data_IF_503362508250
#
_entry.id   IF_503362508250
#
_cell.length_a   1.000
_cell.length_b   1.000
_cell.length_c   1.000
_cell.angle_alpha   90.00
_cell.angle_beta   90.00
_cell.angle_gamma   90.00
#
_symmetry.space_group_name_H-M   'P 1'
#
loop_
_entity.id
_entity.type
_entity.pdbx_description
1 polymer ?
#
# COMPACT_ATOMS: atom_id res chain seq x y z
N UNK A 1 -15.82 -1.78 68.60
CA UNK A 1 -16.72 -1.99 67.94
C UNK A 1 -16.66 -0.51 67.31
N UNK A 2 -16.27 -0.53 65.93
CA UNK A 2 -16.64 0.43 65.01
C UNK A 2 -17.38 0.23 63.83
N UNK A 3 -19.01 0.22 63.34
CA UNK A 3 -19.49 -0.59 62.24
C UNK A 3 -18.71 -0.10 61.04
N UNK A 4 -18.99 -1.13 59.99
CA UNK A 4 -18.80 -0.90 59.00
C UNK A 4 -20.18 -0.05 58.26
N UNK A 5 -20.18 1.13 57.69
CA UNK A 5 -20.97 1.60 56.71
C UNK A 5 -20.18 1.19 55.08
N UNK A 6 -21.11 0.76 54.28
CA UNK A 6 -20.81 0.82 53.30
C UNK A 6 -21.65 1.63 51.65
N UNK A 7 -21.33 2.68 51.63
CA UNK A 7 -21.78 3.27 50.70
C UNK A 7 -21.95 2.92 49.35
N UNK A 8 -23.26 2.36 48.51
CA UNK A 8 -23.66 1.85 47.60
C UNK A 8 -23.97 3.53 46.62
N UNK A 9 -22.81 3.65 45.60
CA UNK A 9 -23.21 4.42 44.34
C UNK A 9 -22.46 3.93 43.19
N UNK A 10 -23.55 3.97 42.26
CA UNK A 10 -22.70 4.21 41.08
C UNK A 10 -23.12 2.95 40.15
N UNK A 11 -24.13 2.55 39.65
CA UNK A 11 -24.67 1.32 38.53
C UNK A 11 -25.78 2.22 37.31
N UNK A 12 -25.41 3.01 36.82
CA UNK A 12 -26.01 3.41 35.85
C UNK A 12 -25.22 4.11 34.56
N UNK A 13 -23.84 4.19 34.67
CA UNK A 13 -23.59 4.91 33.62
C UNK A 13 -22.78 3.78 32.31
N UNK A 14 -22.85 2.61 32.63
CA UNK A 14 -21.99 1.58 32.16
C UNK A 14 -22.66 1.38 30.72
N UNK A 15 -24.01 0.84 30.59
CA UNK A 15 -25.19 0.75 30.05
C UNK A 15 -25.01 1.36 28.63
N UNK A 16 -24.92 2.14 28.44
CA UNK A 16 -24.72 3.22 27.10
C UNK A 16 -23.74 3.35 26.54
N UNK A 17 -22.24 3.27 27.41
CA UNK A 17 -21.11 2.91 27.03
C UNK A 17 -20.72 1.68 25.87
N UNK A 18 -21.17 0.40 26.57
CA UNK A 18 -21.37 -0.35 26.16
C UNK A 18 -22.09 -0.91 25.13
N UNK A 19 -23.07 -0.35 24.51
CA UNK A 19 -24.07 -0.49 23.94
C UNK A 19 -23.59 -0.04 22.11
N UNK A 20 -22.72 1.48 22.36
CA UNK A 20 -22.08 1.95 21.10
C UNK A 20 -20.88 1.54 20.74
N UNK A 21 -20.07 1.05 21.44
CA UNK A 21 -18.65 0.10 21.21
C UNK A 21 -19.00 -0.74 20.90
N UNK A 22 -20.03 -1.56 20.92
CA UNK A 22 -20.29 -3.07 20.52
C UNK A 22 -20.96 -3.01 19.29
N UNK A 23 -21.37 -2.06 18.91
CA UNK A 23 -21.96 -1.45 17.54
C UNK A 23 -21.28 -1.49 16.48
N UNK A 24 -20.30 -0.41 17.16
CA UNK A 24 -19.16 -0.17 16.21
C UNK A 24 -17.94 -1.51 15.65
N UNK A 25 -17.84 -2.14 16.76
CA UNK A 25 -17.25 -2.98 16.78
C UNK A 25 -18.27 -4.16 15.77
N UNK A 26 -19.18 -4.57 15.68
CA UNK A 26 -20.26 -5.19 15.11
C UNK A 26 -19.87 -5.08 13.56
N UNK A 27 -19.68 -3.53 13.28
CA UNK A 27 -20.25 -2.84 12.05
C UNK A 27 -19.12 -3.20 11.58
N UNK A 28 -17.80 -2.95 11.96
CA UNK A 28 -16.06 -3.22 11.48
C UNK A 28 -16.01 -4.12 11.18
N UNK A 29 -16.24 -5.27 11.88
CA UNK A 29 -16.49 -6.80 11.53
C UNK A 29 -17.60 -7.54 10.69
N UNK A 30 -18.71 -6.78 10.44
CA UNK A 30 -19.70 -7.03 8.95
C UNK A 30 -18.51 -6.75 7.95
N UNK A 31 -17.62 -5.06 7.75
CA UNK A 31 -16.94 -5.10 6.45
C UNK A 31 -15.90 -6.40 6.17
N UNK A 32 -15.19 -6.34 7.35
CA UNK A 32 -14.27 -7.26 7.02
C UNK A 32 -14.67 -8.89 6.74
N UNK A 33 -15.85 -9.27 7.56
CA UNK A 33 -16.20 -10.52 6.78
C UNK A 33 -16.35 -10.44 5.56
N UNK A 34 -16.79 -9.59 4.42
CA UNK A 34 -16.61 -10.08 3.06
C UNK A 34 -15.49 -9.68 2.70
N UNK A 35 -14.40 -9.38 3.12
CA UNK A 35 -12.96 -9.58 2.19
C UNK A 35 -12.74 -10.65 1.92
N UNK A 36 -12.67 -10.85 0.61
CA UNK A 36 -12.25 -12.26 0.02
C UNK A 36 -10.58 -13.22 0.69
N UNK A 37 -10.75 -14.35 0.20
CA UNK A 37 -9.21 -15.10 0.47
C UNK A 37 -8.24 -14.54 -0.76
N UNK A 38 -7.65 -13.80 -0.38
CA UNK A 38 -6.33 -12.81 -1.76
C UNK A 38 -5.67 -13.78 -1.90
N UNK A 39 -6.17 -14.20 -3.50
CA UNK A 39 -5.29 -15.11 -4.22
C UNK A 39 -4.25 -14.32 -4.61
N UNK A 40 -3.45 -14.94 -4.33
CA UNK A 40 -1.75 -14.46 -5.17
C UNK A 40 -1.81 -14.51 -6.27
N UNK A 41 -1.95 -14.19 -7.39
CA UNK A 41 -1.89 -14.00 -8.83
C UNK A 41 -0.44 -14.17 -9.41
N UNK A 42 0.28 -14.92 -10.06
CA UNK A 42 1.87 -14.64 -10.40
C UNK A 42 1.42 -14.64 -11.98
N UNK A 43 2.17 -13.71 -12.85
CA UNK A 43 2.69 -13.76 -13.94
C UNK A 43 3.50 -15.35 -14.64
N UNK A 44 2.62 -15.27 -15.94
CA UNK A 44 3.57 -16.61 -16.77
C UNK A 44 4.13 -16.06 -17.72
N UNK A 45 5.79 -15.88 -17.10
CA UNK A 45 6.91 -15.48 -17.94
C UNK A 45 7.71 -16.93 -17.23
N UNK A 46 8.27 -17.14 -18.93
CA UNK A 46 9.73 -17.66 -18.22
C UNK A 46 10.76 -16.88 -17.91
N UNK A 47 11.13 -16.64 -16.74
CA UNK A 47 12.26 -16.11 -16.17
C UNK A 47 13.99 -16.27 -16.39
N UNK A 48 14.75 -15.64 -17.16
CA UNK A 48 16.30 -16.32 -17.48
C UNK A 48 16.86 -16.19 -15.92
N UNK A 49 17.11 -17.28 -15.70
CA UNK A 49 17.64 -17.63 -13.91
C UNK A 49 19.06 -17.41 -14.05
N UNK A 50 19.56 -16.76 -12.92
CA UNK A 50 20.83 -16.95 -12.44
C UNK A 50 21.27 -18.20 -12.41
N UNK A 51 22.63 -18.74 -13.13
CA UNK A 51 23.59 -19.86 -12.98
C UNK A 51 24.40 -19.42 -12.09
N UNK A 52 24.52 -19.94 -10.82
CA UNK A 52 25.80 -19.71 -9.77
C UNK A 52 27.08 -20.62 -9.96
N UNK A 53 26.82 -21.65 -11.17
CA UNK A 53 28.67 -22.42 -11.17
C UNK A 53 28.69 -21.86 -12.40
N UNK A 54 28.50 -20.71 -13.32
CA UNK A 54 29.36 -19.46 -13.71
C UNK A 54 30.78 -18.68 -12.64
N UNK A 55 30.28 -18.84 -11.37
CA UNK A 55 31.00 -17.76 -10.84
C UNK A 55 31.24 -16.58 -11.49
N UNK A 56 29.97 -16.21 -12.17
CA UNK A 56 30.50 -14.24 -12.72
C UNK A 56 29.91 -13.44 -11.53
N UNK A 57 30.87 -12.40 -11.67
CA UNK A 57 30.59 -11.39 -10.59
C UNK A 57 29.51 -10.32 -11.78
N UNK A 58 28.00 -10.23 -11.42
CA UNK A 58 27.27 -9.00 -12.30
C UNK A 58 27.85 -7.46 -11.23
N UNK A 59 27.45 -6.61 -12.66
CA UNK A 59 27.95 -4.93 -12.65
C UNK A 59 27.07 -4.85 -11.28
N UNK A 60 25.42 -5.14 -11.35
CA UNK A 60 24.60 -4.78 -10.35
C UNK A 60 23.81 -6.22 -9.53
N UNK A 61 23.91 -6.12 -8.60
CA UNK A 61 22.60 -6.69 -7.86
C UNK A 61 21.65 -6.25 -7.14
N UNK A 62 20.15 -6.71 -7.57
CA UNK A 62 18.59 -5.96 -7.43
C UNK A 62 18.32 -6.61 -6.05
N UNK A 63 18.32 -5.99 -5.41
CA UNK A 63 17.69 -6.66 -4.54
C UNK A 63 16.05 -6.25 -4.07
N UNK A 64 14.81 -6.94 -4.24
CA UNK A 64 13.44 -6.65 -4.63
C UNK A 64 13.04 -6.59 -5.98
N UNK A 65 12.24 -7.07 -6.27
CA UNK A 65 11.29 -7.22 -7.53
C UNK A 65 9.88 -6.33 -7.60
N UNK A 66 10.18 -4.94 -6.80
CA UNK A 66 9.24 -3.91 -6.99
C UNK A 66 9.17 -3.12 -8.13
N UNK A 67 8.45 -2.14 -8.22
CA UNK A 67 8.33 -1.09 -9.43
C UNK A 67 9.80 -0.30 -9.36
N UNK A 68 10.60 0.41 -8.56
CA UNK A 68 11.99 0.86 -8.12
C UNK A 68 12.92 -0.19 -8.69
N UNK A 69 12.99 -1.45 -8.26
CA UNK A 69 14.30 -2.62 -8.58
C UNK A 69 14.16 -3.33 -9.72
N UNK A 70 12.60 -3.10 -10.16
CA UNK A 70 12.64 -3.22 -12.09
C UNK A 70 13.30 -2.48 -12.52
N UNK A 71 12.72 -0.85 -12.60
CA UNK A 71 12.55 0.12 -13.03
C UNK A 71 14.64 0.23 -13.30
N UNK A 72 15.28 0.37 -12.13
CA UNK A 72 17.02 0.36 -12.49
C UNK A 72 16.98 -0.96 -13.26
N UNK A 73 17.12 -2.37 -12.96
CA UNK A 73 17.59 -3.12 -13.22
C UNK A 73 17.44 -3.40 -15.09
N UNK A 74 15.84 -2.63 -15.83
CA UNK A 74 15.55 -2.27 -16.59
C UNK A 74 16.89 -1.52 -17.22
N UNK A 75 17.20 -0.33 -16.79
CA UNK A 75 17.82 0.88 -16.94
C UNK A 75 19.47 0.55 -17.18
N UNK A 76 20.03 -0.18 -16.55
CA UNK A 76 21.27 -0.12 -16.34
C UNK A 76 21.64 -1.52 -17.32
N UNK A 77 20.90 -2.52 -17.80
CA UNK A 77 20.97 -3.61 -18.38
C UNK A 77 20.72 -2.76 -19.75
N UNK A 78 20.07 -1.89 -20.07
CA UNK A 78 19.98 -1.01 -21.57
C UNK A 78 20.98 -0.41 -21.68
N UNK A 79 21.80 0.04 -20.34
CA UNK A 79 23.28 0.59 -20.25
C UNK A 79 23.98 -0.25 -20.77
N UNK A 80 24.09 -2.00 -20.57
CA UNK A 80 24.94 -2.87 -21.62
C UNK A 80 26.01 -3.93 -20.20
N UNK A 81 24.98 -3.26 -18.82
CA UNK A 81 25.59 -3.61 -17.48
C UNK A 81 24.81 -5.28 -17.13
N UNK A 82 25.63 -5.95 -16.69
CA UNK A 82 25.50 -7.30 -16.66
C UNK A 82 24.03 -6.92 -15.26
N UNK A 83 23.58 -7.35 -14.97
CA UNK A 83 22.21 -7.42 -13.62
C UNK A 83 21.84 -8.28 -13.38
N UNK A 84 21.56 -8.75 -12.10
CA UNK A 84 21.05 -10.09 -11.04
C UNK A 84 19.91 -8.98 -9.98
N UNK A 85 18.07 -9.66 -10.94
CA UNK A 85 17.29 -9.41 -10.07
C UNK A 85 17.14 -10.60 -8.88
N UNK A 86 16.84 -10.15 -7.26
CA UNK A 86 16.65 -11.40 -6.72
C UNK A 86 15.76 -11.22 -5.71
N UNK A 87 14.44 -11.84 -5.78
CA UNK A 87 13.28 -11.71 -5.08
C UNK A 87 12.85 -12.95 -4.61
N UNK A 88 12.44 -13.09 -3.66
CA UNK A 88 11.18 -14.34 -3.49
C UNK A 88 10.75 -14.67 -4.12
N UNK A 89 9.79 -14.07 -4.76
CA UNK A 89 8.20 -13.85 -5.76
C UNK A 89 8.28 -12.97 -6.88
N UNK A 90 9.21 -13.25 -7.56
CA UNK A 90 9.80 -12.13 -9.24
C UNK A 90 8.53 -12.26 -9.62
N UNK A 91 7.72 -13.13 -10.18
CA UNK A 91 6.64 -13.23 -10.26
C UNK A 91 4.99 -12.85 -9.85
N UNK A 92 5.51 -12.21 -8.69
CA UNK A 92 3.67 -12.27 -7.75
C UNK A 92 3.60 -10.68 -8.56
N UNK A 93 2.18 -10.87 -8.85
CA UNK A 93 1.49 -9.28 -8.92
C UNK A 93 1.72 -8.57 -7.95
N UNK A 94 2.33 -7.11 -7.52
CA UNK A 94 2.49 -5.94 -6.42
C UNK A 94 0.87 -6.05 -6.10
N UNK A 95 0.35 -6.37 -4.48
CA UNK A 95 -0.96 -6.24 -4.26
C UNK A 95 -1.38 -4.52 -4.27
N UNK A 96 -0.60 -3.39 -3.70
CA UNK A 96 -1.22 -2.73 -3.83
C UNK A 96 -1.36 -1.87 -4.84
N UNK A 97 -2.87 -1.08 -4.74
CA UNK A 97 -3.18 -0.38 -6.22
C UNK A 97 -2.36 0.65 -6.44
N UNK A 98 -2.14 1.02 -7.48
CA UNK A 98 -1.18 2.43 -7.26
C UNK A 98 -1.92 3.70 -8.41
N UNK A 99 -2.35 5.05 -7.51
CA UNK A 99 -2.73 5.78 -8.64
C UNK A 99 -1.84 6.68 -9.07
N UNK A 100 -1.58 7.53 -10.25
CA UNK A 100 -0.60 8.36 -10.93
C UNK A 100 -1.44 9.93 -11.47
N UNK A 101 0.16 10.90 -11.93
CA UNK A 101 -0.43 11.60 -12.76
C UNK A 101 0.00 10.93 -14.27
N UNK A 102 -0.88 11.18 -15.05
CA UNK A 102 -1.47 10.57 -16.75
C UNK A 102 0.40 11.41 -17.34
N UNK A 103 0.31 12.54 -16.98
CA UNK A 103 1.43 13.20 -17.68
C UNK A 103 2.68 12.75 -17.56
N UNK A 104 2.82 11.92 -15.88
CA UNK A 104 4.14 11.61 -15.10
C UNK A 104 4.24 9.92 -16.46
N UNK A 105 3.30 9.23 -16.23
CA UNK A 105 3.78 8.01 -17.16
C UNK A 105 3.33 8.59 -18.87
N UNK A 106 3.08 9.34 -19.27
CA UNK A 106 2.92 9.35 -20.50
C UNK A 106 4.36 10.08 -20.91
N UNK A 107 5.52 11.16 -19.80
CA UNK A 107 6.82 11.12 -19.76
C UNK A 107 7.46 10.08 -19.91
N UNK A 108 7.03 8.77 -19.51
CA UNK A 108 7.75 7.27 -18.77
C UNK A 108 7.27 6.19 -20.44
N UNK A 109 6.64 7.13 -21.51
CA UNK A 109 5.66 5.77 -22.15
C UNK A 109 5.39 4.64 -21.62
N UNK A 110 4.68 4.86 -20.25
CA UNK A 110 3.92 3.69 -19.92
C UNK A 110 2.14 4.65 -19.51
N UNK A 111 1.75 5.10 -20.34
CA UNK A 111 0.23 5.56 -20.78
C UNK A 111 -0.68 4.13 -20.75
N UNK A 112 -0.67 3.19 -21.94
CA UNK A 112 -0.97 1.69 -21.90
C UNK A 112 -1.20 0.81 -20.97
N UNK A 113 -0.25 1.53 -19.44
CA UNK A 113 -0.52 0.60 -18.22
C UNK A 113 -1.62 1.56 -17.19
N UNK A 114 -2.18 2.22 -17.70
CA UNK A 114 -3.04 2.52 -16.64
C UNK A 114 -4.81 2.07 -17.65
N UNK A 115 -5.80 1.73 -16.96
CA UNK A 115 -6.61 0.77 -17.06
C UNK A 115 -8.05 1.60 -17.12
N UNK A 116 -7.67 2.78 -16.07
CA UNK A 116 -8.88 4.20 -15.92
C UNK A 116 -7.87 5.37 -15.68
N UNK A 117 -8.67 6.17 -16.25
CA UNK A 117 -8.24 7.65 -15.91
C UNK A 117 -9.40 8.91 -15.73
N UNK A 118 -9.62 9.36 -15.27
CA UNK A 118 -9.95 10.90 -14.53
C UNK A 118 -9.58 12.04 -15.30
N UNK A 119 -10.81 12.77 -15.74
CA UNK A 119 -9.71 14.28 -16.24
C UNK A 119 -9.35 15.18 -14.53
N UNK A 120 -9.53 14.80 -13.43
CA UNK A 120 -8.82 15.41 -12.95
C UNK A 120 -9.40 14.80 -11.52
N UNK A 121 -8.70 15.85 -10.59
CA UNK A 121 -8.83 14.99 -8.97
C UNK A 121 -9.64 16.17 -8.26
N UNK A 122 -9.98 15.82 -7.19
CA UNK A 122 -11.02 16.91 -6.48
C UNK A 122 -9.62 16.38 -4.76
N UNK A 123 -10.10 17.71 -3.64
CA UNK A 123 -9.67 18.14 -2.81
C UNK A 123 -10.96 18.40 -1.98
N UNK A 124 -11.23 17.53 -1.34
CA UNK A 124 -12.24 18.35 -0.08
C UNK A 124 -11.95 18.64 1.11
N UNK A 125 -11.29 20.37 1.55
CA UNK A 125 -10.65 20.62 2.84
C UNK A 125 -11.37 20.04 3.99
N UNK A 126 -12.92 20.54 3.68
CA UNK A 126 -13.91 21.09 4.85
C UNK A 126 -15.05 20.56 3.86
N UNK A 127 -16.43 20.34 5.12
CA UNK A 127 -17.97 20.59 4.42
C UNK A 127 -17.93 21.50 3.11
N UNK A 128 -17.44 22.73 3.42
CA UNK A 128 -17.93 23.90 2.51
C UNK A 128 -16.95 24.07 1.48
N UNK A 129 -15.37 23.61 1.54
CA UNK A 129 -14.37 24.16 0.95
C UNK A 129 -13.68 22.87 0.11
N UNK A 130 -13.65 23.14 -0.95
CA UNK A 130 -13.39 21.95 -2.06
C UNK A 130 -12.19 22.55 -3.02
N UNK A 131 -11.16 22.10 -3.34
CA UNK A 131 -10.32 22.34 -4.70
C UNK A 131 -10.65 21.98 -5.40
N UNK A 132 -10.65 21.68 -6.91
CA UNK A 132 -10.52 20.77 -7.94
C UNK A 132 -9.00 20.94 -8.81
N UNK A 133 -8.61 20.00 -9.39
CA UNK A 133 -7.12 20.04 -9.48
C UNK A 133 -6.90 19.59 -11.07
N UNK A 134 -7.21 20.07 -12.37
CA UNK A 134 -7.20 20.42 -13.47
C UNK A 134 -6.05 19.65 -14.11
N UNK A 135 -5.88 18.46 -13.47
CA UNK A 135 -4.66 17.45 -13.89
C UNK A 135 -4.95 16.03 -13.84
N UNK A 136 -5.09 15.43 -15.10
CA UNK A 136 -5.42 13.96 -14.94
C UNK A 136 -4.52 13.38 -14.26
N UNK A 137 -5.46 12.05 -13.67
CA UNK A 137 -5.17 10.99 -12.94
C UNK A 137 -5.12 9.71 -13.26
N UNK A 138 -4.79 8.61 -13.41
CA UNK A 138 -5.00 7.21 -13.93
C UNK A 138 -4.69 6.16 -12.78
N UNK A 139 -5.24 5.10 -12.73
CA UNK A 139 -4.96 3.84 -12.07
C UNK A 139 -4.00 3.30 -12.99
N UNK A 140 -3.06 2.29 -12.18
CA UNK A 140 -2.14 1.34 -12.90
C UNK A 140 -2.91 -0.01 -13.12
N UNK A 141 -1.92 -0.69 -14.40
CA UNK A 141 -3.10 -1.83 -14.36
C UNK A 141 -1.14 -2.43 -13.94
N UNK A 142 -1.48 -3.12 -12.78
CA UNK A 142 -0.28 -3.57 -11.72
C UNK A 142 -0.07 -5.09 -12.72
N UNK A 143 -0.26 -5.52 -13.35
CA UNK A 143 -0.18 -6.98 -13.82
C UNK A 143 0.23 -6.49 -15.42
N UNK A 144 -0.36 -5.62 -16.46
CA UNK A 144 0.86 -4.62 -17.54
C UNK A 144 2.01 -4.28 -17.12
N UNK A 145 1.55 -3.04 -16.21
CA UNK A 145 2.93 -2.55 -15.70
C UNK A 145 4.30 -3.84 -15.43
N UNK A 146 3.70 -4.33 -14.51
CA UNK A 146 5.02 -5.44 -14.01
C UNK A 146 5.38 -6.20 -15.62
N UNK A 147 4.15 -6.91 -16.24
CA UNK A 147 4.28 -7.64 -17.47
C UNK A 147 5.96 -6.69 -18.33
N UNK A 148 5.23 -5.36 -18.66
CA UNK A 148 6.15 -4.45 -19.40
C UNK A 148 7.45 -4.15 -19.16
N UNK A 149 7.84 -4.15 -17.65
CA UNK A 149 8.88 -4.26 -17.14
C UNK A 149 9.92 -5.40 -17.22
N UNK A 150 9.09 -6.77 -16.60
CA UNK A 150 9.42 -8.08 -17.07
C UNK A 150 10.37 -7.93 -18.42
N UNK A 151 9.37 -7.82 -19.67
CA UNK A 151 9.71 -7.78 -21.06
C UNK A 151 10.89 -7.22 -21.24
N UNK A 152 11.01 -5.98 -20.83
CA UNK A 152 12.40 -5.27 -20.96
C UNK A 152 13.53 -5.84 -20.25
N UNK A 153 13.21 -6.11 -18.86
CA UNK A 153 14.40 -6.65 -18.10
C UNK A 153 14.98 -8.16 -18.91
N UNK A 154 14.13 -8.79 -18.91
CA UNK A 154 14.24 -10.11 -20.34
C UNK A 154 15.23 -9.62 -21.75
N UNK A 155 14.76 -8.70 -21.63
CA UNK A 155 15.25 -8.37 -23.42
C UNK A 155 16.21 -8.13 -23.14
N UNK A 156 17.09 -6.99 -22.41
CA UNK A 156 18.32 -6.53 -22.06
C UNK A 156 19.13 -7.94 -20.95
N UNK A 157 18.55 -8.93 -20.98
CA UNK A 157 19.35 -9.97 -20.69
C UNK A 157 19.67 -9.82 -19.08
N UNK A 158 18.21 -9.02 -18.32
CA UNK A 158 18.75 -9.76 -16.89
C UNK A 158 18.35 -10.87 -16.44
N UNK A 159 18.75 -11.22 -15.59
CA UNK A 159 18.96 -12.63 -14.86
C UNK A 159 18.06 -12.50 -13.83
N UNK A 160 17.40 -13.36 -13.06
CA UNK A 160 16.61 -13.81 -11.86
C UNK A 160 17.22 -14.64 -11.53
N UNK A 161 16.98 -14.61 -9.69
CA UNK A 161 17.11 -15.51 -8.76
C UNK A 161 15.84 -15.36 -7.73
N UNK A 162 15.04 -16.78 -7.86
CA UNK A 162 14.19 -16.47 -6.76
C UNK A 162 14.39 -17.05 -5.61
N UNK A 163 15.18 -15.86 -4.99
CA UNK A 163 14.99 -16.27 -3.53
C UNK A 163 15.34 -14.79 -2.41
N UNK A 164 15.58 -14.94 -1.00
CA UNK A 164 15.31 -14.02 0.00
C UNK A 164 17.03 -13.72 0.04
N UNK A 165 17.32 -12.55 0.00
CA UNK A 165 18.84 -12.23 0.79
C UNK A 165 18.77 -12.27 2.40
N UNK A 166 19.66 -13.30 2.84
CA UNK A 166 19.83 -12.65 3.87
C UNK A 166 21.04 -12.57 4.68
N UNK A 167 22.15 -12.15 3.99
CA UNK A 167 23.21 -11.60 4.90
C UNK A 167 23.56 -10.81 3.22
N UNK A 168 24.37 -9.72 3.33
CA UNK A 168 25.62 -9.20 2.04
C UNK A 168 27.07 -9.28 2.95
N UNK A 169 27.93 -9.59 2.47
CA UNK A 169 29.55 -9.43 2.60
C UNK A 169 29.98 -8.41 1.97
N UNK A 170 30.90 -7.21 1.99
CA UNK A 170 31.29 -6.50 1.47
C UNK A 170 32.95 -6.92 1.25
N UNK A 171 33.29 -7.41 0.40
CA UNK A 171 34.83 -7.44 -0.24
C UNK A 171 35.08 -6.13 -1.07
N UNK A 172 36.94 -5.83 -1.21
CA UNK A 172 37.37 -5.13 -1.52
C UNK A 172 36.67 -4.58 -2.56
N UNK A 173 36.64 -5.43 -3.48
CA UNK A 173 36.39 -5.02 -5.16
C UNK A 173 34.93 -5.75 -5.70
N UNK A 174 34.13 -6.61 -4.23
CA UNK A 174 32.63 -7.09 -4.82
C UNK A 174 32.14 -7.37 -3.66
N UNK A 175 31.12 -7.35 -3.56
CA UNK A 175 29.76 -7.80 -2.45
C UNK A 175 29.13 -9.06 -2.83
N UNK A 176 29.17 -9.87 -1.49
CA UNK A 176 28.58 -11.26 -1.57
C UNK A 176 27.48 -11.52 -1.16
N UNK A 177 26.66 -11.85 -1.72
CA UNK A 177 25.06 -11.60 -1.20
C UNK A 177 24.58 -13.29 -1.17
N UNK A 178 24.30 -13.49 0.04
CA UNK A 178 23.94 -14.74 0.96
C UNK A 178 22.66 -14.62 0.78
N UNK A 179 22.07 -15.98 0.02
CA UNK A 179 20.38 -16.08 -0.40
C UNK A 179 19.97 -17.50 0.57
N UNK A 180 18.72 -17.58 0.83
CA UNK A 180 18.22 -18.37 2.15
C UNK A 180 17.95 -20.03 1.41
N UNK A 181 18.51 -19.90 0.48
CA UNK A 181 18.27 -21.12 -0.34
C UNK A 181 19.93 -21.59 -0.71
N UNK A 182 21.24 -21.03 0.05
CA UNK A 182 22.23 -21.46 -0.09
C UNK A 182 22.89 -20.76 -1.12
N UNK A 183 22.03 -20.29 -2.60
CA UNK A 183 23.37 -19.52 -3.29
C UNK A 183 23.65 -18.17 -2.81
N UNK A 184 25.34 -18.26 -3.52
CA UNK A 184 25.91 -17.15 -3.15
C UNK A 184 25.61 -16.48 -4.54
N UNK A 185 25.50 -14.56 -4.55
CA UNK A 185 25.32 -14.51 -6.14
C UNK A 185 26.26 -13.06 -5.54
N UNK A 186 27.79 -13.09 -6.59
CA UNK A 186 28.13 -11.47 -6.58
C UNK A 186 28.20 -10.72 -7.11
N UNK A 187 28.73 -9.28 -7.00
CA UNK A 187 28.01 -7.95 -7.63
C UNK A 187 29.24 -7.04 -7.31
N UNK A 188 29.39 -6.13 -7.86
CA UNK A 188 30.52 -5.14 -7.95
C UNK A 188 29.41 -3.99 -7.14
N UNK A 189 28.51 -3.93 -7.62
CA UNK A 189 27.58 -2.70 -6.79
C UNK A 189 26.52 -3.71 -6.23
N UNK A 190 25.57 -3.42 -4.88
CA UNK A 190 24.46 -4.03 -4.73
C UNK A 190 23.65 -2.32 -4.13
N UNK A 191 21.88 -2.41 -4.81
CA UNK A 191 21.15 -2.00 -4.75
C UNK A 191 19.83 -2.74 -3.79
N UNK A 192 19.60 -2.22 -2.39
CA UNK A 192 18.66 -2.32 -1.37
C UNK A 192 17.15 -1.74 -2.29
N UNK A 193 16.62 -2.68 -2.89
CA UNK A 193 15.15 -2.33 -3.33
C UNK A 193 14.12 -2.51 -2.85
N UNK A 194 14.42 -3.00 -1.28
CA UNK A 194 12.95 -4.24 -1.03
C UNK A 194 12.13 -3.19 0.16
N UNK A 195 12.02 -1.74 -0.11
CA UNK A 195 10.84 -1.19 -0.30
C UNK A 195 11.13 -1.09 1.67
N UNK A 196 9.57 -1.21 2.06
CA UNK A 196 9.77 -1.10 3.68
C UNK A 196 10.57 -1.78 4.38
N UNK A 197 10.88 -3.21 4.33
CA UNK A 197 12.08 -3.77 4.79
C UNK A 197 13.04 -3.55 5.26
N UNK A 198 13.54 -2.60 4.46
CA UNK A 198 15.30 -2.07 3.95
C UNK A 198 16.32 -2.91 4.50
N UNK A 199 16.14 -4.02 4.40
CA UNK A 199 17.34 -5.32 5.16
C UNK A 199 18.31 -5.59 4.79
N UNK A 200 19.23 -3.97 4.10
CA UNK A 200 20.36 -3.99 3.79
C UNK A 200 21.10 -2.58 4.69
N UNK A 201 19.86 -2.20 5.13
CA UNK A 201 20.60 -0.55 5.34
C UNK A 201 20.50 -0.51 7.12
N UNK A 202 22.45 -0.51 7.18
CA UNK A 202 22.42 -0.38 8.71
C UNK A 202 22.61 1.15 8.93
N UNK A 203 21.78 1.54 10.61
CA UNK A 203 21.69 2.88 10.56
C UNK A 203 22.57 2.84 11.66
N UNK A 204 22.98 4.26 12.05
CA UNK A 204 24.12 4.68 12.96
C UNK A 204 23.11 4.94 14.38
N UNK A 205 21.78 4.99 14.17
CA UNK A 205 21.24 4.76 15.41
C UNK A 205 19.88 4.13 15.38
N UNK A 206 18.83 3.42 16.60
CA UNK A 206 17.49 2.77 16.33
C UNK A 206 16.99 3.49 15.64
N UNK A 207 16.45 2.54 14.10
CA UNK A 207 15.27 3.11 13.08
C UNK A 207 14.42 2.99 14.40
N UNK A 208 13.79 4.16 14.15
CA UNK A 208 12.41 4.90 14.37
C UNK A 208 11.83 5.78 13.52
N UNK A 209 10.87 5.31 12.65
CA UNK A 209 10.39 6.51 11.59
C UNK A 209 9.10 6.58 11.86
N UNK A 210 8.41 7.52 11.63
CA UNK A 210 7.04 8.24 11.50
C UNK A 210 6.56 6.72 10.15
N UNK A 211 4.96 6.64 10.54
CA UNK A 211 4.11 5.69 9.58
C UNK A 211 2.80 6.52 8.80
N UNK A 212 2.68 6.43 7.89
CA UNK A 212 1.23 6.78 7.31
C UNK A 212 0.81 5.31 7.30
N UNK A 213 -0.32 5.19 7.81
CA UNK A 213 -0.98 3.84 7.49
C UNK A 213 -2.37 3.94 7.01
N UNK A 214 -2.54 3.09 5.42
CA UNK A 214 -4.02 2.89 5.21
C UNK A 214 -4.33 2.24 4.83
N UNK A 215 -6.12 1.76 4.99
CA UNK A 215 -6.94 0.46 4.68
C UNK A 215 -7.32 1.36 3.20
N UNK A 216 -7.26 0.24 2.26
CA UNK A 216 -7.93 0.15 1.01
C UNK A 216 -8.92 -1.19 0.83
N UNK A 217 -9.56 -0.59 0.08
CA UNK A 217 -10.98 -1.82 -0.37
C UNK A 217 -11.25 -1.81 -2.10
N UNK A 218 -11.08 -2.18 -2.84
CA UNK A 218 -11.79 -2.36 -4.22
C UNK A 218 -13.01 -3.55 -4.12
N UNK A 219 -14.23 -2.82 -3.86
CA UNK A 219 -15.61 -2.94 -3.29
C UNK A 219 -16.79 -2.49 -4.68
N UNK A 220 -17.43 -3.59 -4.92
CA UNK A 220 -19.04 -3.33 -5.63
C UNK A 220 -19.91 -3.05 -4.49
N UNK A 221 -20.69 -1.42 -4.80
CA UNK A 221 -21.62 -0.94 -3.71
C UNK A 221 -23.00 -0.89 -4.53
N UNK A 222 -23.64 -0.35 -3.48
CA UNK A 222 -25.19 -0.17 -3.50
C UNK A 222 -25.20 1.00 -4.80
N UNK A 223 -24.26 2.05 -4.11
CA UNK A 223 -24.82 3.49 -4.94
C UNK A 223 -23.25 4.54 -3.92
N UNK A 224 -22.25 5.24 -4.51
CA UNK A 224 -21.69 6.38 -4.11
C UNK A 224 -21.92 7.43 -4.05
N UNK A 225 -21.66 8.87 -4.14
CA UNK A 225 -22.18 10.45 -4.09
C UNK A 225 -20.82 10.76 -5.08
N UNK A 226 -19.47 9.70 -5.27
CA UNK A 226 -18.59 10.34 -6.14
C UNK A 226 -19.01 10.71 -8.05
N UNK A 227 -18.34 12.16 -8.58
CA UNK A 227 -18.12 11.89 -9.36
C UNK A 227 -17.43 11.06 -10.36
N UNK A 228 -17.99 10.50 -11.14
CA UNK A 228 -17.21 9.65 -12.41
C UNK A 228 -15.91 9.63 -12.88
N UNK A 229 -15.95 11.25 -13.19
CA UNK A 229 -14.79 12.08 -14.19
C UNK A 229 -13.59 12.21 -13.50
N UNK A 230 -14.10 12.24 -11.94
CA UNK A 230 -12.75 12.88 -10.96
C UNK A 230 -12.41 12.08 -9.98
N UNK A 231 -10.99 12.01 -9.83
CA UNK A 231 -10.63 11.08 -8.38
C UNK A 231 -10.78 12.04 -7.26
N UNK A 232 -11.10 11.57 -6.20
CA UNK A 232 -10.93 11.49 -5.38
C UNK A 232 -9.65 11.56 -4.30
N UNK A 233 -8.62 12.96 -4.23
CA UNK A 233 -7.23 12.64 -4.42
C UNK A 233 -7.12 12.36 -2.53
N UNK A 234 -7.88 13.50 -2.07
CA UNK A 234 -7.93 13.82 -0.49
C UNK A 234 -9.30 14.05 -0.13
N UNK A 235 -10.16 13.57 0.88
CA UNK A 235 -11.31 14.00 1.38
C UNK A 235 -11.10 14.11 3.15
N UNK A 236 -10.63 15.41 3.29
CA UNK A 236 -10.08 15.71 4.89
C UNK A 236 -11.44 15.61 5.85
N UNK A 237 -13.27 15.77 5.43
CA UNK A 237 -14.24 16.07 5.73
C UNK A 237 -14.34 14.85 7.26
N UNK A 238 -14.89 15.59 7.88
CA UNK A 238 -14.67 14.92 9.56
C UNK A 238 -15.82 15.12 10.21
N UNK A 239 -17.15 15.46 9.74
CA UNK A 239 -18.17 15.43 10.01
C UNK A 239 -19.04 14.13 10.59
N UNK A 240 -18.73 12.98 9.76
CA UNK A 240 -18.65 11.40 10.11
C UNK A 240 -18.49 11.45 11.49
N UNK A 241 -17.28 12.07 11.99
CA UNK A 241 -17.12 11.22 13.38
C UNK A 241 -18.09 12.49 14.76
N UNK A 242 -18.87 13.17 14.31
CA UNK A 242 -19.49 14.40 15.53
C UNK A 242 -20.12 13.23 16.28
N UNK A 243 -20.68 12.55 15.84
CA UNK A 243 -21.92 11.02 17.03
C UNK A 243 -20.55 10.76 17.55
N UNK A 244 -18.87 10.63 17.38
CA UNK A 244 -18.02 9.66 17.83
C UNK A 244 -17.03 10.61 18.72
N UNK A 245 -17.17 10.97 20.14
CA UNK A 245 -16.19 11.82 20.83
C UNK A 245 -14.62 10.85 20.65
N UNK A 246 -15.00 10.15 20.68
CA UNK A 246 -13.70 9.16 20.95
C UNK A 246 -12.61 9.16 19.66
N UNK A 247 -13.36 9.05 18.23
CA UNK A 247 -12.39 8.65 17.64
C UNK A 247 -12.36 10.16 16.68
N UNK A 248 -13.19 10.75 17.05
CA UNK A 248 -12.86 12.59 16.72
C UNK A 248 -11.81 13.33 17.30
N UNK A 249 -11.69 12.83 18.48
CA UNK A 249 -10.62 13.53 19.86
C UNK A 249 -9.26 12.47 18.70
N UNK A 250 -8.94 11.23 18.65
CA UNK A 250 -8.41 10.47 17.97
C UNK A 250 -7.99 11.62 16.56
N UNK A 251 -8.64 11.74 15.65
CA UNK A 251 -9.00 11.83 14.23
C UNK A 251 -8.04 13.83 14.70
N UNK A 252 -8.49 14.43 15.41
CA UNK A 252 -7.81 15.91 15.89
C UNK A 252 -6.50 15.86 15.79
N UNK A 253 -6.36 14.57 17.01
CA UNK A 253 -4.33 14.51 17.13
C UNK A 253 -3.81 14.13 15.88
N UNK A 254 -4.10 12.78 15.02
CA UNK A 254 -3.94 12.54 13.89
C UNK A 254 -5.04 12.67 12.69
N UNK A 255 -5.32 13.06 11.80
CA UNK A 255 -6.24 12.84 11.28
C UNK A 255 -5.94 12.23 10.08
N UNK A 256 -7.52 11.20 9.55
CA UNK A 256 -7.45 11.10 8.17
C UNK A 256 -8.13 11.11 7.17
N UNK A 257 -8.10 11.25 5.83
CA UNK A 257 -8.74 11.43 5.17
C UNK A 257 -8.91 10.49 4.23
N UNK A 258 -9.86 10.31 3.25
CA UNK A 258 -10.63 9.34 2.25
C UNK A 258 -9.95 9.57 0.89
N UNK A 259 -9.33 8.59 -0.19
CA UNK A 259 -8.61 8.52 -1.33
C UNK A 259 -9.77 7.54 -1.93
N UNK A 260 -10.17 8.10 -3.03
CA UNK A 260 -11.39 7.46 -3.69
C UNK A 260 -11.17 7.27 -5.16
N UNK A 261 -10.93 5.59 -5.88
CA UNK A 261 -10.90 5.85 -7.23
C UNK A 261 -12.54 5.75 -7.38
N UNK A 262 -13.81 6.54 -8.47
CA UNK A 262 -14.51 5.48 -9.06
C UNK A 262 -14.68 5.01 -9.66
N UNK A 263 -14.88 3.91 -10.78
CA UNK A 263 -15.18 3.39 -11.42
C UNK A 263 -16.40 3.42 -12.68
N UNK A 264 -17.50 3.06 -11.70
CA UNK A 264 -18.85 3.27 -12.14
C UNK A 264 -19.81 3.50 -10.79
N UNK A 265 -20.65 3.88 -11.44
CA UNK A 265 -21.94 4.26 -10.10
C UNK A 265 -21.87 3.06 -8.98
N UNK A 266 -21.32 1.92 -9.01
CA UNK A 266 -21.62 0.61 -8.48
C UNK A 266 -19.87 0.03 -7.71
N UNK A 267 -19.33 0.67 -8.54
CA UNK A 267 -17.73 0.19 -8.39
C UNK A 267 -16.75 1.11 -8.02
N UNK A 268 -16.22 0.81 -6.85
CA UNK A 268 -14.93 2.08 -6.46
C UNK A 268 -13.90 1.66 -5.49
N UNK A 269 -13.05 2.05 -5.65
CA UNK A 269 -11.90 2.20 -5.00
C UNK A 269 -11.90 2.74 -3.47
N UNK A 270 -11.75 2.89 -2.62
CA UNK A 270 -11.75 3.08 -1.14
C UNK A 270 -10.49 3.39 -0.20
N UNK A 271 -9.81 4.34 0.42
CA UNK A 271 -8.80 4.58 0.78
C UNK A 271 -9.14 5.33 2.03
N UNK A 272 -9.00 4.96 3.48
CA UNK A 272 -9.00 5.64 4.36
C UNK A 272 -7.67 5.79 4.98
N UNK A 273 -6.80 6.87 4.93
CA UNK A 273 -4.86 7.08 4.80
C UNK A 273 -5.20 8.24 6.32
N UNK A 274 -4.09 7.85 7.37
CA UNK A 274 -3.54 8.37 7.88
C UNK A 274 -2.83 9.41 7.79
N UNK A 275 -2.66 10.60 8.31
CA UNK A 275 -1.17 11.28 8.53
C UNK A 275 -0.33 10.17 9.18
N UNK A 276 0.89 11.02 8.61
CA UNK A 276 2.48 10.24 9.71
C UNK A 276 2.28 10.30 10.67
N UNK A 277 2.47 9.24 11.53
CA UNK A 277 2.22 9.37 13.04
C UNK A 277 3.82 8.31 13.73
N UNK A 278 4.20 9.02 14.84
CA UNK A 278 5.31 7.84 15.47
C UNK A 278 4.75 7.31 16.75
N UNK A 279 4.17 6.41 17.26
CA UNK A 279 3.89 5.44 16.21
C UNK A 279 2.88 5.31 14.98
N UNK A 280 2.68 4.68 14.82
CA UNK A 280 2.02 4.80 13.41
C UNK A 280 0.28 4.46 13.95
N UNK A 281 -0.48 4.97 13.36
CA UNK A 281 -1.89 4.50 13.79
C UNK A 281 -2.16 3.48 13.73
N UNK A 282 -2.98 2.22 14.60
CA UNK A 282 -3.19 1.05 14.52
C UNK A 282 -4.02 1.11 13.45
N UNK A 283 -3.78 -0.25 13.01
CA UNK A 283 -4.99 -0.58 11.69
C UNK A 283 -6.09 -0.89 11.90
N UNK A 284 -6.67 -0.88 12.97
CA UNK A 284 -7.77 -1.11 13.22
C UNK A 284 -8.61 0.28 13.55
N UNK A 285 -7.96 1.00 14.11
CA UNK A 285 -8.55 2.40 14.13
C UNK A 285 -8.80 2.89 12.77
N UNK A 286 -7.93 2.89 11.39
CA UNK A 286 -8.04 3.31 10.31
C UNK A 286 -9.38 2.35 9.56
N UNK A 287 -9.45 1.45 10.18
CA UNK A 287 -10.84 0.54 9.64
C UNK A 287 -12.51 0.88 10.25
N UNK A 288 -11.79 1.13 11.53
CA UNK A 288 -12.73 1.82 12.33
C UNK A 288 -13.40 3.27 11.72
N UNK A 289 -12.21 4.34 11.45
CA UNK A 289 -12.62 5.64 11.01
C UNK A 289 -13.14 5.56 9.07
N UNK A 290 -12.85 4.86 8.65
CA UNK A 290 -13.74 4.00 7.07
C UNK A 290 -15.01 3.66 7.52
N UNK A 291 -15.36 2.77 8.62
CA UNK A 291 -16.48 2.51 7.98
C UNK A 291 -17.77 3.36 9.00
N UNK A 292 -16.90 3.98 9.66
CA UNK A 292 -17.83 5.52 10.01
C UNK A 292 -18.11 6.43 9.06
N UNK A 293 -16.71 6.80 7.88
CA UNK A 293 -17.28 7.80 6.83
C UNK A 293 -18.42 6.83 5.85
N UNK A 294 -18.14 5.46 5.18
CA UNK A 294 -18.76 5.01 4.56
C UNK A 294 -20.47 5.28 5.09
N UNK A 295 -20.73 4.88 5.95
CA UNK A 295 -21.93 5.14 6.84
C UNK A 295 -22.68 6.10 6.66
N UNK A 296 -21.71 7.43 6.79
CA UNK A 296 -22.17 8.84 6.87
C UNK A 296 -22.31 8.89 5.82
N UNK A 297 -21.77 8.24 4.40
CA UNK A 297 -21.54 8.50 3.29
C UNK A 297 -22.92 8.18 2.18
N UNK A 298 -23.33 7.15 3.25
CA UNK A 298 -24.32 6.57 2.74
C UNK A 298 -23.84 5.45 1.50
N UNK A 299 -22.40 4.93 1.92
CA UNK A 299 -22.03 3.69 1.20
C UNK A 299 -22.53 2.41 1.82
N UNK A 300 -22.99 1.47 0.85
CA UNK A 300 -23.27 0.39 1.19
C UNK A 300 -22.35 -0.74 0.49
N UNK A 301 -21.78 -1.24 0.93
CA UNK A 301 -20.23 -2.33 0.51
C UNK A 301 -21.61 -3.79 0.22
N UNK A 302 -21.57 -4.34 -0.99
CA UNK A 302 -22.11 -5.43 -1.04
C UNK A 302 -21.28 -6.62 -0.95
N UNK A 303 -20.02 -6.09 -1.84
CA UNK A 303 -18.56 -7.03 -1.88
C UNK A 303 -17.51 -6.61 -1.84
N UNK A 304 -16.14 -7.08 -1.79
CA UNK A 304 -14.97 -6.61 -2.20
C UNK A 304 -14.28 -7.74 -2.79
N UNK A 305 -13.71 -6.84 -3.55
CA UNK A 305 -12.85 -7.50 -4.45
C UNK A 305 -11.45 -7.87 -4.36
N UNK A 306 -11.19 -6.41 -3.44
CA UNK A 306 -9.91 -6.84 -3.19
C UNK A 306 -9.31 -5.89 -1.90
N UNK A 307 -8.92 -6.35 -1.10
CA UNK A 307 -8.24 -5.59 0.03
C UNK A 307 -6.68 -5.23 0.08
N UNK A 308 -6.71 -4.13 0.62
CA UNK A 308 -5.10 -3.61 1.26
C UNK A 308 -4.72 -3.29 2.60
N UNK A 309 -3.50 -3.37 3.05
CA UNK A 309 -3.10 -2.77 4.50
C UNK A 309 -2.01 -2.03 3.87
N UNK A 310 -1.42 -0.81 4.00
CA UNK A 310 -0.75 0.36 3.67
C UNK A 310 0.16 0.19 5.04
N UNK A 311 1.28 0.55 5.11
CA UNK A 311 2.60 1.41 6.09
C UNK A 311 3.46 1.71 5.73
N UNK A 312 3.25 2.83 5.35
CA UNK A 312 4.33 3.79 4.48
C UNK A 312 5.45 4.94 5.98
N UNK A 313 6.26 4.30 5.49
CA UNK A 313 7.70 4.87 5.92
C UNK A 313 7.79 6.34 5.58
#
# INVERSE_FOLDING_TARGET
>A
KIQNQELRFGLKKSRQKRNMSCFIKASSSALLELVPETKKENLEFELPMYDPSKGLVVDLAVVGGGPAGLAVAQQVSEAGLSVCSIDPSPKLIWPNNYGVWVDEFEAMDLLDCLDTTWSGAVVHIDDNTKKDLDRPYGRVNRKLLKSKMLQKCITNGVKFHQAKVIKVIHEESKSLLICNDGVTIQAAVVLDATGFSRCLVQYDKPYNPGYQVAYGILAEVEEHPFDLDKMVFMDWRDSHLNNNSELKEANSKIPTFLYAMPFSSNRIFLEETSLVARPGVPMKDIQERMVARLKHLGIKVRSIEEDEHCVIP
#
